data_IF_813043961784
#
_entry.id   IF_813043961784
#
_cell.length_a   1.000
_cell.length_b   1.000
_cell.length_c   1.000
_cell.angle_alpha   90.00
_cell.angle_beta   90.00
_cell.angle_gamma   90.00
#
_symmetry.space_group_name_H-M   'P 1'
#
loop_
_entity.id
_entity.type
_entity.pdbx_description
1 polymer ?
#
# COMPACT_ATOMS: atom_id res chain seq x y z
N UNK A 1 4.07 -7.49 9.81
CA UNK A 1 4.56 -7.73 8.65
C UNK A 1 4.77 -6.70 7.69
N UNK A 2 6.01 -6.97 7.03
CA UNK A 2 6.56 -5.62 6.19
C UNK A 2 6.46 -5.39 5.15
N UNK A 3 5.98 -4.86 4.32
CA UNK A 3 6.22 -4.74 3.15
C UNK A 3 6.74 -3.62 2.39
N UNK A 4 7.53 -3.74 1.58
CA UNK A 4 8.07 -2.34 0.60
C UNK A 4 7.13 -2.12 -0.51
N UNK A 5 7.23 -0.99 -0.75
CA UNK A 5 6.26 -0.22 -1.81
C UNK A 5 7.50 -0.12 -2.94
N UNK A 6 6.35 -0.34 -4.17
CA UNK A 6 7.43 -0.43 -5.61
C UNK A 6 6.44 -0.01 -6.11
N UNK A 7 6.37 0.79 -7.45
CA UNK A 7 5.91 1.17 -8.50
C UNK A 7 5.30 2.99 -7.74
N UNK A 8 4.57 3.45 -8.45
CA UNK A 8 4.36 5.01 -8.34
C UNK A 8 2.50 5.34 -7.52
N UNK A 9 1.81 4.15 -8.01
CA UNK A 9 0.27 4.42 -7.90
C UNK A 9 0.03 5.20 -6.42
N UNK A 10 0.61 5.48 -5.11
CA UNK A 10 0.23 5.42 -4.18
C UNK A 10 0.84 6.92 -3.77
N UNK A 11 2.04 7.42 -5.00
CA UNK A 11 2.50 8.87 -4.63
C UNK A 11 1.20 9.76 -5.07
N UNK A 12 1.45 11.20 -3.40
CA UNK A 12 2.56 11.09 -2.94
C UNK A 12 2.63 10.82 -1.48
N UNK A 13 1.82 10.20 -1.41
CA UNK A 13 1.69 9.15 0.15
C UNK A 13 3.00 8.65 0.58
N UNK A 14 2.98 7.85 -0.76
CA UNK A 14 3.86 6.74 -0.30
C UNK A 14 4.49 6.57 -1.38
N UNK A 15 6.16 6.33 -1.41
CA UNK A 15 7.08 6.25 -2.45
C UNK A 15 7.77 4.85 -2.78
N UNK A 16 8.25 4.50 -4.30
CA UNK A 16 8.90 3.36 -4.20
C UNK A 16 10.09 3.50 -3.18
N UNK A 17 10.26 2.07 -2.44
CA UNK A 17 11.38 1.92 -1.39
C UNK A 17 10.77 2.55 0.09
N UNK A 18 9.97 2.94 0.13
CA UNK A 18 9.15 2.80 1.07
C UNK A 18 8.86 1.67 2.42
N UNK A 19 9.58 1.68 3.31
CA UNK A 19 8.72 0.55 4.29
C UNK A 19 7.97 0.64 4.73
N UNK A 20 7.12 -0.47 4.58
CA UNK A 20 5.28 -0.53 6.02
C UNK A 20 5.73 -1.27 6.91
N UNK A 21 5.29 -1.25 7.97
CA UNK A 21 4.86 -2.15 8.75
C UNK A 21 3.03 -2.18 9.11
N UNK A 22 2.85 -3.24 8.80
CA UNK A 22 1.53 -3.90 8.53
C UNK A 22 1.24 -4.70 9.53
N UNK A 23 -0.19 -4.34 9.88
CA UNK A 23 -1.34 -5.19 11.12
C UNK A 23 -1.69 -5.92 10.70
N UNK A 24 -1.55 -7.44 10.38
CA UNK A 24 -2.52 -8.62 9.73
C UNK A 24 -3.67 -8.54 10.88
N UNK A 25 -4.95 -8.60 9.68
CA UNK A 25 -6.30 -8.67 10.65
C UNK A 25 -7.07 -7.26 11.24
N UNK A 26 -6.18 -6.21 11.35
CA UNK A 26 -6.20 -5.20 11.59
C UNK A 26 -8.01 -4.62 11.04
N UNK A 27 -8.66 -4.18 11.97
CA UNK A 27 -9.99 -3.48 11.62
C UNK A 27 -9.84 -2.26 10.28
N UNK A 28 -10.35 -1.95 9.43
CA UNK A 28 -10.35 -1.23 8.77
C UNK A 28 -11.14 -0.28 8.37
N UNK A 29 -10.71 0.73 7.99
CA UNK A 29 -11.65 2.39 7.84
C UNK A 29 -11.81 3.02 6.88
N UNK A 30 -12.31 4.10 6.20
CA UNK A 30 -12.30 4.70 5.42
C UNK A 30 -11.14 5.89 5.57
N UNK A 31 -10.13 5.69 4.88
CA UNK A 31 -8.77 6.40 4.51
C UNK A 31 -7.66 5.57 5.19
N UNK A 32 -7.75 4.57 5.47
CA UNK A 32 -6.66 3.84 5.70
C UNK A 32 -5.75 3.15 4.72
N UNK A 33 -4.83 3.65 4.69
CA UNK A 33 -3.75 2.52 3.66
C UNK A 33 -4.09 0.97 4.54
N UNK A 34 -4.24 0.18 2.71
CA UNK A 34 -3.98 -1.21 3.81
C UNK A 34 -3.64 -2.29 2.48
N UNK A 35 -3.12 -3.53 2.85
CA UNK A 35 -2.77 -4.12 2.28
C UNK A 35 -3.26 -5.58 1.82
N UNK A 36 -3.45 -5.79 0.95
CA UNK A 36 -4.74 -7.09 0.06
C UNK A 36 -3.89 -7.80 -0.69
N UNK A 37 -4.28 -8.65 -1.36
CA UNK A 37 -4.04 -9.50 -2.46
C UNK A 37 -5.03 -9.04 -3.77
N UNK A 38 -3.91 -9.39 -4.60
CA UNK A 38 -4.28 -8.70 -6.00
C UNK A 38 -5.31 -9.54 -6.33
N UNK A 39 -7.07 -9.20 -7.22
CA UNK A 39 -7.66 -10.24 -7.29
C UNK A 39 -6.63 -10.77 -8.74
N UNK A 40 -7.32 -12.23 -8.74
CA UNK A 40 -6.95 -12.83 -10.13
C UNK A 40 -5.17 -13.44 -10.09
N UNK A 41 -4.64 -12.68 -8.78
CA UNK A 41 -3.43 -13.19 -8.55
C UNK A 41 -2.67 -13.24 -7.06
N UNK A 42 -3.58 -13.69 -6.06
CA UNK A 42 -3.42 -14.03 -5.32
C UNK A 42 -2.17 -13.92 -4.10
N UNK A 43 -0.95 -14.34 -5.07
CA UNK A 43 0.26 -13.81 -4.08
C UNK A 43 0.72 -12.78 -4.46
N UNK A 44 0.48 -11.83 -5.36
CA UNK A 44 0.91 -10.46 -5.27
C UNK A 44 0.20 -9.78 -4.39
N UNK A 45 0.95 -8.57 -3.45
CA UNK A 45 0.15 -8.15 -3.04
C UNK A 45 0.10 -6.54 -3.40
N UNK A 46 -0.29 -5.62 -2.77
CA UNK A 46 -0.40 -4.70 -3.70
C UNK A 46 -0.99 -3.46 -1.92
N UNK A 47 -0.98 -2.24 -2.08
CA UNK A 47 -0.85 -1.65 -1.38
C UNK A 47 -1.60 -0.21 -1.58
N UNK A 48 -3.05 -0.19 -1.10
CA UNK A 48 -4.03 0.70 -1.72
C UNK A 48 -4.57 1.88 -0.76
N UNK A 49 -5.33 2.62 -1.16
CA UNK A 49 -5.94 3.32 0.29
C UNK A 49 -7.66 2.51 0.23
N UNK A 50 -8.20 2.90 1.08
CA UNK A 50 -9.22 1.79 1.45
C UNK A 50 -10.33 3.67 1.15
N UNK A 51 -11.43 3.01 0.58
CA UNK A 51 -12.45 4.30 0.41
C UNK A 51 -13.54 4.23 1.38
N UNK A 52 -14.67 2.74 0.95
CA UNK A 52 -15.65 2.25 1.59
C UNK A 52 -15.47 1.19 1.24
N UNK A 53 -16.53 0.41 2.43
CA UNK A 53 -17.04 -0.42 2.68
C UNK A 53 -18.25 -1.20 2.13
N UNK A 54 -18.54 -2.10 1.12
CA UNK A 54 -19.92 -2.43 0.85
C UNK A 54 -20.19 -3.68 0.80
N UNK A 55 -20.75 -4.20 0.03
CA UNK A 55 -21.56 -5.82 0.77
C UNK A 55 -20.77 -6.64 -0.21
N UNK A 56 -19.86 -6.30 -1.20
CA UNK A 56 -18.86 -6.75 -2.04
C UNK A 56 -17.43 -7.21 -1.41
N UNK A 57 -17.21 -6.39 -0.61
CA UNK A 57 -15.48 -5.73 0.15
C UNK A 57 -15.45 -4.33 -0.11
N UNK A 58 -14.27 -4.10 -0.13
CA UNK A 58 -13.71 -3.19 0.32
C UNK A 58 -13.77 -2.56 -1.35
N UNK A 59 -13.66 -0.97 -1.65
CA UNK A 59 -13.25 -0.27 -2.63
C UNK A 59 -11.78 0.29 -2.36
N UNK A 60 -10.74 -0.26 -3.07
CA UNK A 60 -9.41 0.67 -3.21
C UNK A 60 -8.95 1.22 -4.20
N UNK A 61 -8.73 2.64 -4.02
CA UNK A 61 -8.07 2.93 -5.14
C UNK A 61 -6.61 3.74 -4.97
N UNK A 62 -5.69 3.25 -5.71
CA UNK A 62 -4.63 4.52 -5.78
C UNK A 62 -4.69 6.07 -5.95
N UNK A 63 -3.73 6.36 -4.96
CA UNK A 63 -3.74 8.26 -4.75
C UNK A 63 -3.10 8.72 -5.55
N UNK A 64 -2.52 8.16 -6.72
CA UNK A 64 -2.18 8.25 -7.63
C UNK A 64 -3.16 7.95 -9.08
N UNK A 65 -4.02 8.63 -9.67
CA UNK A 65 -4.86 8.09 -10.33
C UNK A 65 -4.04 7.66 -11.85
N UNK A 66 -3.10 8.56 -12.04
CA UNK A 66 -2.65 8.66 -13.75
C UNK A 66 -1.20 7.32 -13.55
N UNK A 67 -0.93 7.21 -12.62
CA UNK A 67 0.25 6.02 -12.36
C UNK A 67 -0.19 4.92 -13.90
N UNK A 68 0.84 4.45 -14.18
CA UNK A 68 0.41 3.46 -14.99
C UNK A 68 0.64 2.07 -13.85
N UNK A 69 -0.03 1.48 -14.34
CA UNK A 69 -0.07 -0.03 -13.99
C UNK A 69 -0.82 0.31 -12.73
N UNK A 70 -1.60 1.06 -12.37
CA UNK A 70 -1.99 1.40 -11.15
C UNK A 70 -2.70 0.04 -10.06
N UNK A 71 -3.50 -0.45 -10.66
CA UNK A 71 -4.33 -1.71 -10.74
C UNK A 71 -5.08 -1.43 -9.36
N UNK A 72 -6.19 -0.98 -9.08
CA UNK A 72 -7.24 -0.89 -8.00
C UNK A 72 -8.63 -1.37 -8.72
N UNK A 73 -9.44 -0.86 -7.38
CA UNK A 73 -10.83 -1.02 -7.66
C UNK A 73 -11.92 -0.69 -8.88
N UNK A 74 -10.98 0.47 -9.58
CA UNK A 74 -11.25 0.55 -11.28
C UNK A 74 -11.31 -0.16 -11.87
N UNK A 75 -10.13 -0.89 -11.66
CA UNK A 75 -9.94 -2.40 -12.70
C UNK A 75 -10.53 -3.70 -12.09
N UNK A 76 -11.03 -3.91 -10.95
CA UNK A 76 -11.47 -5.20 -10.73
C UNK A 76 -12.08 -5.35 -9.64
N UNK A 77 -12.71 -3.72 -9.38
CA UNK A 77 -13.84 -3.91 -8.29
C UNK A 77 -13.85 -4.33 -6.80
N UNK A 78 -14.40 -4.35 -5.65
CA UNK A 78 -14.04 -4.55 -4.70
C UNK A 78 -13.59 -5.51 -4.31
N UNK A 79 -12.29 -5.31 -3.28
CA UNK A 79 -12.02 -6.59 -2.54
C UNK A 79 -12.38 -7.13 -1.00
N UNK A 80 -12.38 -8.37 -1.03
CA UNK A 80 -12.32 -8.59 0.37
C UNK A 80 -11.37 -9.00 0.96
N UNK A 81 -10.44 -9.42 0.64
CA UNK A 81 -8.80 -10.26 0.99
C UNK A 81 -8.38 -9.33 1.18
N UNK A 82 -8.26 -8.43 2.41
CA UNK A 82 -7.60 -7.11 2.65
C UNK A 82 -6.61 -8.02 3.73
N UNK A 83 -5.19 -7.93 3.71
CA UNK A 83 -3.86 -8.66 4.51
C UNK A 83 -4.37 -7.92 5.58
N UNK A 84 -3.87 -6.86 5.53
CA UNK A 84 -4.09 -5.92 6.92
C UNK A 84 -4.09 -4.11 6.34
N UNK A 85 -3.77 -3.67 7.60
CA UNK A 85 -3.49 -2.06 7.83
C UNK A 85 -1.89 -1.49 7.76
N UNK A 86 -1.68 -0.55 6.83
CA UNK A 86 -0.81 0.09 7.06
C UNK A 86 -0.39 1.14 8.94
N UNK A 87 0.23 0.66 9.41
CA UNK A 87 0.62 1.25 10.83
C UNK A 87 1.61 2.39 11.08
N UNK A 88 2.48 1.95 9.83
CA UNK A 88 3.70 2.83 10.05
C UNK A 88 4.84 2.80 8.98
N UNK A 89 5.47 3.92 8.72
CA UNK A 89 5.94 4.03 7.34
C UNK A 89 7.36 4.39 7.72
N UNK A 90 8.72 3.32 7.42
CA UNK A 90 9.60 3.74 8.06
C UNK A 90 11.02 3.28 6.62
N UNK A 91 12.22 3.76 7.01
CA UNK A 91 13.29 3.53 6.27
C UNK A 91 14.30 2.20 7.35
N UNK A 92 14.41 1.42 7.19
CA UNK A 92 15.11 0.18 7.72
C UNK A 92 16.55 1.28 8.09
N UNK A 93 17.75 1.01 9.23
CA UNK A 93 18.84 1.84 9.51
C UNK A 93 19.55 1.13 8.22
N UNK A 94 20.60 1.96 7.96
CA UNK A 94 21.72 1.45 6.88
C UNK A 94 21.50 1.48 5.24
N UNK A 95 20.29 2.04 4.92
CA UNK A 95 19.68 1.99 3.61
C UNK A 95 19.25 3.35 3.15
N UNK A 96 20.22 4.26 3.60
CA UNK A 96 19.95 5.06 3.82
C UNK A 96 20.45 6.39 2.80
N UNK A 97 20.63 6.25 2.43
CA UNK A 97 21.39 6.74 2.32
C UNK A 97 22.01 7.27 1.75
N UNK A 98 22.34 6.74 1.57
CA UNK A 98 22.89 7.19 1.72
C UNK A 98 23.26 7.76 1.11
N UNK A 99 23.62 8.25 1.46
CA UNK A 99 24.52 8.45 1.70
C UNK A 99 24.52 8.97 2.13
N UNK A 100 24.32 8.91 2.41
CA UNK A 100 24.81 9.97 3.31
C UNK A 100 24.83 10.48 3.38
N UNK A 101 25.16 10.80 3.12
CA UNK A 101 25.18 10.92 3.78
C UNK A 101 25.15 11.36 4.44
N UNK A 102 25.13 11.30 4.33
CA UNK A 102 24.95 11.71 4.96
C UNK A 102 24.95 12.27 5.54
N UNK A 103 25.14 12.10 5.72
CA UNK A 103 24.31 12.22 6.24
C UNK A 103 24.06 12.26 6.60
N UNK A 104 24.11 12.46 6.30
CA UNK A 104 24.24 12.93 6.88
C UNK A 104 23.97 12.98 7.12
N UNK A 105 23.95 13.33 6.50
CA UNK A 105 24.14 12.84 7.18
C UNK A 105 24.03 12.83 7.22
#
# INVERSE_FOLDING_TARGET
>A
MRVRVEGDSMRPALVPGDWLLVRRGAAVRPGDLVVARLPGDPDRLIVKRAQWHGADGWWLESDNQRAGGRRDSWDFGPVEDIVGRVVLRYWPLGRRHGKRGVKRG
#
